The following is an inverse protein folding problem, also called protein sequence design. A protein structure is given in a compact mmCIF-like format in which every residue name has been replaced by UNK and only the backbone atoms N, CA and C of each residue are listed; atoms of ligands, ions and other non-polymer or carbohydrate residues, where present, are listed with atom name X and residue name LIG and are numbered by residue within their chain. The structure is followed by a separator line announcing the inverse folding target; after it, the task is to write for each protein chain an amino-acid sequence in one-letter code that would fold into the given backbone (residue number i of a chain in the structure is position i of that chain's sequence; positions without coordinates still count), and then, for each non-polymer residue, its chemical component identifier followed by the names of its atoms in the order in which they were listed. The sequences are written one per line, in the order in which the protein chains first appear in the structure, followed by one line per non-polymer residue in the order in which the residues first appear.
data_IF_388762022026
#
_entry.id   IF_388762022026
#
_cell.length_a   1.000
_cell.length_b   1.000
_cell.length_c   1.000
_cell.angle_alpha   90.00
_cell.angle_beta   90.00
_cell.angle_gamma   90.00
#
_symmetry.space_group_name_H-M   'P 1'
#
loop_
_entity.id
_entity.type
_entity.pdbx_description
1 polymer ?
#
# COMPACT_ATOMS: atom_id res chain seq x y z
N UNK A 1 -8.12 30.09 -4.77
CA UNK A 1 -7.10 29.02 -4.86
C UNK A 1 -5.65 29.07 -4.50
N UNK A 2 -5.34 28.23 -4.07
CA UNK A 2 -3.41 28.65 -3.90
C UNK A 2 -2.77 28.01 -5.03
N UNK A 3 -1.84 28.36 -5.50
CA UNK A 3 -1.12 28.46 -6.68
C UNK A 3 -0.52 27.18 -6.59
N UNK A 4 -0.20 26.58 -7.93
CA UNK A 4 -0.15 25.13 -8.42
C UNK A 4 1.37 24.48 -7.72
N UNK A 5 1.96 24.22 -7.13
CA UNK A 5 3.26 24.00 -6.68
C UNK A 5 4.10 22.48 -7.25
N UNK A 6 4.82 22.35 -7.59
CA UNK A 6 6.21 21.57 -8.57
C UNK A 6 6.92 21.44 -7.80
N UNK A 7 7.56 20.29 -6.71
CA UNK A 7 8.67 20.35 -6.51
C UNK A 7 9.88 19.12 -6.97
N UNK A 8 10.87 19.69 -7.56
CA UNK A 8 11.57 18.89 -9.07
C UNK A 8 12.86 18.23 -8.29
N UNK A 9 12.89 18.32 -6.49
CA UNK A 9 13.35 17.08 -6.22
C UNK A 9 12.79 16.90 -4.92
N UNK A 10 13.11 15.51 -4.47
CA UNK A 10 12.34 14.45 -3.42
C UNK A 10 13.33 13.86 -2.49
N UNK A 11 13.37 14.03 -1.39
CA UNK A 11 14.17 13.60 -0.44
C UNK A 11 13.48 12.25 -0.06
N UNK A 12 14.45 10.81 -0.37
CA UNK A 12 13.76 9.87 -0.42
C UNK A 12 14.08 9.02 0.54
N UNK A 13 13.41 8.08 0.84
CA UNK A 13 14.03 7.16 2.10
C UNK A 13 15.55 6.01 1.51
N UNK A 14 16.63 6.04 2.32
CA UNK A 14 17.41 5.12 1.09
C UNK A 14 17.32 3.80 1.01
N UNK A 15 18.14 3.75 -0.12
CA UNK A 15 17.68 2.47 -1.04
C UNK A 15 18.11 1.00 -0.40
N UNK A 16 18.35 0.60 0.43
CA UNK A 16 18.96 0.00 1.20
C UNK A 16 18.07 -0.53 2.20
N UNK A 17 17.28 0.69 2.66
CA UNK A 17 15.70 0.62 3.34
C UNK A 17 14.75 0.10 2.66
N UNK A 18 14.40 0.44 1.37
CA UNK A 18 13.54 0.13 0.77
C UNK A 18 13.68 -1.92 0.32
N UNK A 19 15.58 -1.89 -0.24
CA UNK A 19 15.55 -3.71 -0.28
C UNK A 19 15.19 -3.93 1.12
N UNK A 20 15.26 -3.95 2.19
CA UNK A 20 15.07 -4.66 3.59
C UNK A 20 13.20 -4.53 3.71
N UNK A 21 12.68 -3.61 3.43
CA UNK A 21 11.31 -3.88 3.04
C UNK A 21 10.51 -4.90 2.33
N UNK A 22 11.39 -4.26 1.36
CA UNK A 22 10.61 -5.69 0.23
C UNK A 22 10.57 -7.07 1.18
N UNK A 23 11.14 -7.62 1.97
CA UNK A 23 11.29 -8.82 2.51
C UNK A 23 9.96 -9.35 3.62
N UNK A 24 9.48 -7.94 3.73
CA UNK A 24 8.46 -8.12 4.69
C UNK A 24 7.06 -7.86 3.82
N UNK A 25 6.04 -8.21 4.93
CA UNK A 25 5.05 -7.90 3.95
C UNK A 25 4.07 -6.51 4.68
N UNK A 26 3.32 -6.30 4.06
CA UNK A 26 2.25 -4.61 4.36
C UNK A 26 1.62 -5.31 6.05
N UNK A 27 1.11 -6.02 6.36
CA UNK A 27 0.98 -6.40 7.56
C UNK A 27 1.67 -6.54 8.80
N UNK A 28 2.87 -7.15 8.36
CA UNK A 28 4.35 -6.93 9.12
C UNK A 28 4.39 -5.35 9.63
N UNK A 29 4.82 -4.71 8.02
CA UNK A 29 4.99 -3.37 8.87
C UNK A 29 3.71 -2.94 9.46
N UNK A 30 2.47 -2.60 9.40
CA UNK A 30 1.31 -2.12 9.87
C UNK A 30 1.56 -2.47 11.70
N UNK A 31 1.20 -3.81 11.73
CA UNK A 31 1.48 -3.92 12.93
C UNK A 31 3.30 -3.25 13.85
N UNK A 32 3.92 -3.39 13.11
CA UNK A 32 4.85 -1.99 13.66
C UNK A 32 4.53 -0.72 13.72
N UNK A 33 3.44 -0.37 13.34
CA UNK A 33 3.39 1.26 13.43
C UNK A 33 2.31 1.34 14.75
N UNK A 34 2.28 0.62 16.03
CA UNK A 34 1.66 0.85 16.90
C UNK A 34 1.79 1.47 17.62
N UNK A 35 2.97 1.99 18.04
CA UNK A 35 3.67 3.60 18.57
C UNK A 35 3.08 4.70 17.91
N UNK A 36 2.83 4.54 16.87
CA UNK A 36 2.08 5.37 15.75
C UNK A 36 0.69 5.46 15.76
N UNK A 37 -0.10 4.64 16.59
CA UNK A 37 -1.39 4.04 16.67
C UNK A 37 -1.95 3.80 15.33
N UNK A 38 -1.24 2.79 15.14
CA UNK A 38 -1.46 1.96 13.71
C UNK A 38 -1.59 2.71 12.15
N UNK A 39 -0.93 4.30 12.57
CA UNK A 39 -0.69 4.77 11.30
C UNK A 39 -0.51 4.54 9.92
N UNK A 40 -0.69 4.85 8.66
CA UNK A 40 -0.09 4.87 7.53
C UNK A 40 -1.17 3.84 6.65
N UNK A 41 -1.62 2.69 6.93
CA UNK A 41 -2.59 1.83 6.20
C UNK A 41 -3.74 2.68 5.79
N UNK A 42 -3.78 2.23 4.05
CA UNK A 42 -4.88 2.84 3.39
C UNK A 42 -5.86 2.51 3.55
N UNK A 43 -6.86 3.18 3.13
CA UNK A 43 -8.33 2.24 3.02
C UNK A 43 -8.39 1.36 2.30
N UNK A 44 -9.24 -0.05 2.96
CA UNK A 44 -9.81 -0.99 1.81
C UNK A 44 -9.92 -0.85 0.32
N UNK A 45 -10.56 0.38 0.49
CA UNK A 45 -10.98 0.84 -0.89
C UNK A 45 -9.91 0.67 -1.90
N UNK A 46 -8.41 1.05 -1.52
CA UNK A 46 -7.21 0.84 -2.34
C UNK A 46 -7.08 -0.46 -2.70
N UNK A 47 -7.42 -1.40 -3.82
CA UNK A 47 -7.46 -2.60 -4.23
C UNK A 47 -5.91 -2.75 -5.04
N UNK A 48 -5.61 -3.87 -5.16
CA UNK A 48 -4.44 -4.00 -5.85
C UNK A 48 -5.05 -4.97 -7.74
N UNK A 49 -4.62 -4.12 -8.59
CA UNK A 49 -5.80 -4.32 -10.23
C UNK A 49 -4.72 -4.84 -10.87
N UNK A 50 -3.47 -5.48 -10.54
CA UNK A 50 -2.62 -6.03 -11.40
C UNK A 50 -1.74 -7.04 -10.32
N UNK A 51 -0.90 -7.64 -10.84
CA UNK A 51 -0.07 -8.68 -9.74
C UNK A 51 1.14 -8.16 -9.58
N UNK A 52 1.93 -8.02 -8.80
CA UNK A 52 3.22 -8.05 -7.95
C UNK A 52 2.91 -7.44 -6.70
N UNK A 53 3.94 -7.09 -6.29
CA UNK A 53 4.04 -6.17 -5.10
C UNK A 53 5.10 -4.74 -5.27
N UNK A 54 5.24 -3.96 -4.55
CA UNK A 54 5.99 -2.72 -4.80
C UNK A 54 6.30 -2.03 -3.55
N UNK A 55 7.51 -1.55 -3.49
CA UNK A 55 8.10 -0.90 -2.42
C UNK A 55 9.24 0.18 -2.81
N UNK A 56 9.21 1.33 -2.24
CA UNK A 56 9.88 2.82 -2.74
C UNK A 56 9.60 3.49 -2.01
N UNK A 57 10.01 5.04 -2.27
CA UNK A 57 9.81 5.90 -1.82
C UNK A 57 8.94 6.51 -2.52
N UNK A 58 8.04 7.51 -2.19
CA UNK A 58 6.89 8.12 -2.77
C UNK A 58 7.40 9.28 -3.53
N UNK A 59 6.49 9.28 -4.72
CA UNK A 59 6.73 10.68 -5.59
C UNK A 59 4.98 10.67 -5.98
N UNK A 60 4.68 12.01 -5.63
CA UNK A 60 2.95 12.44 -5.38
C UNK A 60 2.56 13.18 -6.31
N UNK A 61 1.68 12.65 -7.28
CA UNK A 61 0.87 14.08 -8.07
C UNK A 61 -0.58 14.11 -7.25
N UNK A 62 -0.87 15.10 -7.39
CA UNK A 62 -1.86 15.79 -6.93
C UNK A 62 -2.56 16.26 -8.43
N UNK A 63 -3.43 15.95 -9.27
CA UNK A 63 -4.30 15.63 -10.26
C UNK A 63 -5.81 16.67 -10.15
N UNK A 64 -6.73 17.17 -10.79
CA UNK A 64 -7.93 17.83 -10.70
C UNK A 64 -8.70 16.83 -11.37
N UNK A 65 -10.04 17.22 -11.11
CA UNK A 65 -11.11 15.93 -11.73
C UNK A 65 -10.59 16.08 -13.03
N UNK A 66 -10.83 14.89 -13.49
CA UNK A 66 -10.85 14.91 -14.92
C UNK A 66 -9.47 15.04 -15.98
N UNK A 67 -8.23 14.92 -15.37
CA UNK A 67 -7.26 15.21 -15.73
C UNK A 67 -5.60 14.76 -15.16
N UNK A 68 -5.06 14.24 -15.55
CA UNK A 68 -3.79 13.34 -15.60
C UNK A 68 -2.48 14.23 -15.82
N UNK A 69 -2.43 15.32 -16.36
CA UNK A 69 -1.18 16.41 -16.40
C UNK A 69 -0.22 15.95 -15.58
N UNK A 70 -0.97 16.47 -14.22
CA UNK A 70 0.47 16.01 -12.89
C UNK A 70 1.12 14.67 -12.63
N UNK A 71 0.32 13.58 -13.16
CA UNK A 71 0.90 12.41 -13.44
C UNK A 71 1.65 12.59 -14.07
N UNK A 72 1.50 12.61 -15.49
CA UNK A 72 2.51 12.91 -16.18
C UNK A 72 3.77 14.03 -15.54
N UNK A 73 3.61 14.81 -15.63
CA UNK A 73 4.88 15.29 -14.81
C UNK A 73 5.75 14.61 -13.40
N UNK A 74 5.09 14.02 -12.50
CA UNK A 74 5.44 13.29 -11.86
C UNK A 74 6.12 12.46 -12.23
N UNK A 75 5.74 11.44 -13.24
CA UNK A 75 6.14 10.40 -14.15
C UNK A 75 7.58 10.84 -14.83
N UNK A 76 7.74 11.73 -14.94
CA UNK A 76 8.29 12.77 -15.78
C UNK A 76 9.88 12.92 -14.46
N UNK A 77 9.45 13.12 -13.38
CA UNK A 77 10.67 13.14 -12.51
C UNK A 77 11.02 12.31 -11.54
N UNK A 78 10.29 10.98 -11.93
CA UNK A 78 10.60 9.90 -11.17
C UNK A 78 11.76 9.45 -11.40
N UNK A 79 12.27 8.78 -10.15
CA UNK A 79 13.70 7.84 -10.29
C UNK A 79 13.43 6.21 -9.89
N UNK A 80 14.77 5.85 -10.54
CA UNK A 80 14.47 4.02 -10.41
C UNK A 80 13.99 3.92 -8.87
N UNK A 81 12.86 2.72 -8.87
CA UNK A 81 12.64 2.62 -7.38
C UNK A 81 11.33 3.29 -6.66
N UNK A 82 10.91 4.41 -7.34
CA UNK A 82 10.08 5.25 -6.76
C UNK A 82 8.77 4.25 -6.98
N UNK A 83 7.84 4.60 -6.60
CA UNK A 83 6.43 4.38 -5.97
C UNK A 83 5.60 5.47 -6.47
N UNK A 84 4.44 6.01 -7.85
CA UNK A 84 4.07 7.13 -8.20
C UNK A 84 2.77 7.16 -7.48
N UNK A 85 2.51 7.98 -6.57
CA UNK A 85 1.15 8.20 -5.56
C UNK A 85 0.40 8.94 -6.30
N UNK A 86 -0.61 8.38 -7.10
CA UNK A 86 -1.75 9.92 -7.55
C UNK A 86 -2.99 9.77 -7.43
N UNK A 87 -3.44 10.89 -7.13
CA UNK A 87 -4.82 11.64 -6.37
C UNK A 87 -5.04 12.28 -7.38
N UNK A 88 -6.58 11.83 -7.68
CA UNK A 88 -7.36 12.63 -8.59
C UNK A 88 -8.41 13.46 -7.26
N UNK A 89 -8.65 14.66 -7.42
CA UNK A 89 -8.98 15.96 -6.71
C UNK A 89 -10.80 15.58 -7.35
N UNK A 90 -11.83 15.76 -6.43
CA UNK A 90 -13.12 15.56 -6.97
C UNK A 90 -13.37 13.94 -7.52
N UNK A 91 -14.58 14.10 -7.82
CA UNK A 91 -15.22 12.38 -8.50
C UNK A 91 -15.46 12.82 -9.79
N UNK A 92 -14.40 11.78 -10.35
CA UNK A 92 -14.15 11.37 -11.98
C UNK A 92 -13.96 9.78 -12.32
N UNK A 93 -14.67 9.51 -13.28
CA UNK A 93 -14.61 8.14 -13.94
C UNK A 93 -13.28 8.16 -14.63
N UNK A 94 -12.64 9.66 -15.03
CA UNK A 94 -11.56 9.57 -15.78
C UNK A 94 -10.10 8.64 -15.42
N UNK A 95 -9.90 7.61 -16.17
CA UNK A 95 -8.30 6.81 -16.15
C UNK A 95 -7.45 7.87 -16.02
N UNK A 96 -6.72 7.68 -14.67
CA UNK A 96 -5.65 8.63 -14.34
C UNK A 96 -3.84 7.96 -14.99
N UNK A 97 -4.50 6.19 -15.13
CA UNK A 97 -2.96 5.61 -15.64
C UNK A 97 -3.48 4.49 -16.17
N UNK A 98 -2.49 4.01 -17.38
CA UNK A 98 -2.81 3.25 -18.29
C UNK A 98 -1.82 2.80 -19.22
N UNK A 99 -2.04 2.00 -20.08
CA UNK A 99 -0.81 0.86 -20.90
C UNK A 99 0.12 1.86 -21.09
N UNK A 100 0.14 3.56 -21.66
CA UNK A 100 1.25 3.56 -21.96
C UNK A 100 2.37 4.30 -20.70
N UNK A 101 1.49 4.96 -19.70
CA UNK A 101 2.11 5.17 -18.83
C UNK A 101 2.85 4.57 -18.16
N UNK A 102 2.29 3.06 -18.14
CA UNK A 102 2.71 1.92 -17.53
C UNK A 102 4.31 1.39 -18.10
N UNK A 103 4.39 1.47 -19.26
CA UNK A 103 5.40 1.26 -20.57
C UNK A 103 6.57 2.38 -19.90
N UNK A 104 6.26 3.67 -19.81
CA UNK A 104 7.15 4.09 -19.13
C UNK A 104 7.61 4.52 -17.81
N UNK A 105 6.71 4.28 -17.06
CA UNK A 105 7.09 3.83 -15.54
C UNK A 105 8.25 2.57 -15.81
N UNK A 106 7.91 1.23 -16.54
CA UNK A 106 9.19 0.45 -16.38
C UNK A 106 10.18 1.12 -17.12
N UNK A 107 10.12 1.72 -18.17
CA UNK A 107 11.72 2.14 -18.73
C UNK A 107 12.19 2.91 -17.83
N UNK A 108 11.48 3.64 -17.02
CA UNK A 108 11.92 4.92 -16.01
C UNK A 108 12.34 3.89 -14.67
N UNK A 109 12.39 2.47 -14.45
CA UNK A 109 12.21 1.49 -13.13
C UNK A 109 11.70 1.95 -12.08
N UNK A 110 10.15 2.35 -12.03
CA UNK A 110 9.41 2.61 -10.82
C UNK A 110 8.90 1.27 -10.37
N UNK A 111 9.19 1.21 -9.50
CA UNK A 111 8.58 -0.09 -8.48
C UNK A 111 6.94 -0.42 -8.34
N UNK A 112 6.12 0.80 -8.78
CA UNK A 112 4.96 0.46 -8.86
C UNK A 112 3.76 2.06 -8.54
N UNK A 113 2.65 1.99 -8.96
CA UNK A 113 1.55 3.27 -9.00
C UNK A 113 0.65 2.76 -8.11
N UNK A 114 0.28 3.56 -7.15
CA UNK A 114 -0.66 4.40 -6.72
C UNK A 114 -1.58 4.84 -6.81
N UNK A 115 -2.61 4.75 -7.14
CA UNK A 115 -4.06 5.67 -7.74
C UNK A 115 -5.33 6.20 -7.17
N UNK A 116 -5.52 7.10 -6.24
CA UNK A 116 -6.71 7.52 -5.90
C UNK A 116 -7.34 8.06 -7.22
N UNK A 117 -8.28 7.05 -7.30
CA UNK A 117 -9.16 7.06 -8.65
C UNK A 117 -8.72 6.35 -9.66
N UNK A 118 -9.45 6.59 -10.58
CA UNK A 118 -9.79 5.22 -12.11
C UNK A 118 -8.52 4.90 -12.62
N UNK A 119 -8.50 3.66 -12.81
CA UNK A 119 -7.16 3.23 -14.60
C UNK A 119 -7.95 2.49 -15.02
N UNK A 120 -7.16 2.40 -16.56
CA UNK A 120 -7.76 1.90 -17.31
C UNK A 120 -6.48 1.03 -18.24
N UNK A 121 -6.97 -0.06 -18.97
CA UNK A 121 -6.09 -0.73 -20.22
C UNK A 121 -5.38 -2.02 -18.70
N UNK A 122 -6.26 -2.81 -18.06
CA UNK A 122 -5.71 -3.55 -16.69
C UNK A 122 -5.65 -4.44 -17.44
N UNK A 123 -5.88 -5.04 -18.48
CA UNK A 123 -4.97 -6.69 -19.22
C UNK A 123 -3.77 -6.59 -19.96
N UNK A 124 -3.90 -5.66 -20.47
CA UNK A 124 -2.68 -4.85 -21.00
C UNK A 124 -1.52 -4.83 -19.75
N UNK A 125 -1.83 -3.67 -18.71
CA UNK A 125 -0.71 -3.36 -17.66
C UNK A 125 -0.77 -4.27 -17.05
N UNK A 126 -1.28 -5.97 -16.72
CA UNK A 126 -1.26 -6.98 -15.86
C UNK A 126 -0.21 -7.75 -17.02
N UNK A 127 -0.25 -8.06 -18.27
CA UNK A 127 0.46 -8.31 -18.95
C UNK A 127 1.99 -8.47 -19.10
N UNK A 128 2.12 -6.86 -18.88
CA UNK A 128 3.52 -5.89 -18.48
C UNK A 128 3.93 -6.35 -17.29
N UNK A 129 3.81 -7.10 -16.06
CA UNK A 129 3.76 -7.33 -15.08
C UNK A 129 4.26 -5.79 -14.08
N UNK A 130 3.96 -5.31 -14.72
CA UNK A 130 3.40 -3.83 -13.71
C UNK A 130 2.70 -3.66 -12.43
N UNK A 131 3.07 -3.65 -11.29
CA UNK A 131 1.81 -3.40 -10.03
C UNK A 131 1.46 -1.98 -10.08
N UNK A 132 -0.01 -2.67 -9.88
CA UNK A 132 -1.08 -1.41 -9.82
C UNK A 132 -2.00 -1.48 -8.64
N UNK A 133 -2.07 -0.37 -7.80
CA UNK A 133 -3.27 -0.26 -7.27
C UNK A 133 -4.15 0.99 -7.19
N UNK A 134 -5.36 0.90 -7.16
CA UNK A 134 -5.86 1.90 -7.78
C UNK A 134 -8.13 1.86 -6.60
N UNK A 135 -8.55 3.25 -6.72
CA UNK A 135 -10.24 2.68 -5.97
C UNK A 135 -10.92 2.23 -7.06
N UNK A 136 -10.31 2.12 -8.09
CA UNK A 136 -11.37 2.46 -9.16
C UNK A 136 -10.87 1.86 -10.52
N UNK A 137 -11.59 1.41 -11.73
CA UNK A 137 -11.28 0.85 -12.58
C UNK A 137 -12.79 1.79 -13.64
N UNK A 138 -11.94 2.44 -14.78
CA UNK A 138 -12.72 2.85 -15.68
C UNK A 138 -11.89 3.29 -17.22
N UNK A 139 -12.95 2.85 -18.15
CA UNK A 139 -12.53 2.99 -19.44
C UNK A 139 -12.16 4.63 -20.36
N UNK A 140 -12.44 5.72 -19.15
CA UNK A 140 -13.11 7.10 -19.12
C UNK A 140 -11.89 7.83 -19.61
N UNK A 141 -11.34 8.81 -20.53
CA UNK A 141 -10.57 9.42 -21.13
C UNK A 141 -9.95 10.62 -19.93
N UNK A 142 -8.77 10.77 -20.01
CA UNK A 142 -8.80 12.10 -18.92
C UNK A 142 -7.97 12.50 -19.90
N UNK A 143 -8.14 14.46 -19.37
CA UNK A 143 -7.65 15.67 -20.07
C UNK A 143 -6.22 15.96 -19.43
N UNK A 144 -5.56 16.75 -20.35
CA UNK A 144 -4.41 17.41 -20.26
C UNK A 144 -4.75 18.66 -19.93
N UNK A 145 -4.95 19.52 -19.18
CA UNK A 145 -5.29 21.23 -19.38
C UNK A 145 -5.27 21.56 -17.86
N UNK A 146 -5.28 20.94 -16.65
CA UNK A 146 -5.11 21.54 -15.34
C UNK A 146 -4.21 21.21 -14.79
N UNK A 147 -3.76 22.06 -14.02
CA UNK A 147 -2.59 22.36 -13.22
C UNK A 147 -3.35 21.88 -11.62
N UNK A 148 -2.38 21.07 -11.06
CA UNK A 148 -2.37 20.45 -9.35
C UNK A 148 -1.19 20.94 -9.13
N UNK A 149 -0.53 19.51 -8.42
CA UNK A 149 0.63 19.45 -7.72
C UNK A 149 1.49 18.47 -8.09
N UNK A 150 2.90 18.37 -8.02
CA UNK A 150 3.58 17.54 -8.48
C UNK A 150 4.56 17.99 -6.49
N UNK A 151 5.05 16.45 -6.42
CA UNK A 151 6.06 16.15 -4.75
C UNK A 151 5.51 17.00 -4.14
N UNK A 152 3.87 16.78 -3.79
CA UNK A 152 3.63 18.07 -2.56
C UNK A 152 2.63 16.75 -1.51
N UNK A 153 2.76 16.85 -0.38
CA UNK A 153 1.94 16.22 0.65
C UNK A 153 0.53 15.77 0.11
N UNK A 154 -0.28 14.79 -0.08
CA UNK A 154 -1.24 14.11 -0.54
C UNK A 154 -2.32 13.30 0.42
N UNK A 155 -3.23 13.53 0.08
CA UNK A 155 -4.04 12.44 0.74
C UNK A 155 -4.83 11.37 0.10
N UNK A 156 -4.13 9.78 0.18
CA UNK A 156 -4.83 8.91 -0.62
C UNK A 156 -5.16 7.63 0.16
N UNK A 157 -6.14 7.23 -0.13
CA UNK A 157 -6.61 5.99 0.72
C UNK A 157 -7.22 6.66 2.30
N UNK A 158 -7.35 8.17 2.56
CA UNK A 158 -7.38 8.63 3.65
C UNK A 158 -5.67 8.56 4.65
N UNK A 159 -4.78 8.39 3.94
CA UNK A 159 -3.55 8.67 4.51
C UNK A 159 -2.68 9.40 4.02
N UNK A 160 -2.05 10.75 4.90
CA UNK A 160 -0.88 11.65 4.28
C UNK A 160 0.03 10.77 3.46
N UNK A 161 -0.09 11.13 2.34
CA UNK A 161 1.82 10.82 1.73
C UNK A 161 2.73 11.66 1.30
N UNK A 162 3.57 11.79 2.20
CA UNK A 162 4.57 13.46 1.74
C UNK A 162 5.42 12.21 0.73
N UNK A 163 6.16 13.59 -0.25
CA UNK A 163 7.34 12.80 -0.84
C UNK A 163 8.65 12.30 -0.48
N UNK A 164 8.33 11.16 -0.66
CA UNK A 164 10.28 10.39 0.21
C UNK A 164 10.11 9.68 0.71
N UNK A 165 8.60 9.62 1.41
CA UNK A 165 7.47 8.80 2.36
C UNK A 165 8.16 6.94 1.82
N UNK A 166 8.31 6.05 2.53
CA UNK A 166 8.48 4.68 1.88
C UNK A 166 6.69 4.34 2.00
N UNK A 167 6.80 3.61 0.52
CA UNK A 167 5.30 2.88 0.69
C UNK A 167 5.41 1.54 -0.29
N UNK A 168 4.96 0.85 0.60
CA UNK A 168 4.75 -0.59 0.48
C UNK A 168 3.59 -1.05 0.11
N UNK A 169 3.73 -2.29 -0.69
CA UNK A 169 1.72 -2.48 -0.90
C UNK A 169 2.11 -3.69 -1.51
N UNK A 170 1.14 -4.39 -1.64
CA UNK A 170 1.26 -6.14 -1.98
C UNK A 170 -0.73 -6.59 -2.04
N UNK A 171 -0.77 -7.82 -1.81
CA UNK A 171 -2.06 -8.37 -1.75
C UNK A 171 -2.86 -7.56 -0.82
N UNK A 172 -2.74 -7.57 0.30
CA UNK A 172 -3.38 -6.94 1.65
C UNK A 172 -3.84 -5.58 1.62
N UNK A 173 -2.99 -4.75 1.15
CA UNK A 173 -2.92 -3.26 0.59
C UNK A 173 -2.46 -2.88 0.29
N UNK A 174 -1.99 -1.14 0.84
CA UNK A 174 -0.94 -0.26 0.87
C UNK A 174 -0.61 0.32 1.94
N UNK A 175 0.73 0.53 2.50
CA UNK A 175 1.14 0.99 3.50
C UNK A 175 1.75 2.26 3.44
N UNK A 176 2.04 3.34 4.01
CA UNK A 176 3.03 4.80 3.94
C UNK A 176 3.40 4.18 5.21
N UNK A 177 4.70 4.47 5.54
CA UNK A 177 5.36 4.35 6.64
C UNK A 177 6.24 6.88 6.13
N UNK A 178 6.39 7.07 7.37
CA UNK A 178 6.68 8.62 7.58
C UNK A 178 8.40 7.88 7.17
N UNK A 179 9.23 8.79 6.32
CA UNK A 179 11.14 8.51 6.13
C UNK A 179 11.35 8.56 7.47
N UNK A 180 11.12 9.34 8.15
CA UNK A 180 11.46 9.81 9.57
C UNK A 180 11.25 8.35 10.50
N UNK A 181 10.22 7.81 10.35
CA UNK A 181 9.89 6.69 11.04
C UNK A 181 10.55 4.96 10.24
N UNK A 182 10.75 4.86 8.96
CA UNK A 182 10.85 4.30 8.44
C UNK A 182 11.75 3.13 8.70
N UNK A 183 13.11 3.59 9.27
CA UNK A 183 14.13 2.58 9.78
C UNK A 183 13.10 1.70 10.95
N UNK A 184 12.90 2.56 11.86
CA UNK A 184 12.31 1.83 13.37
C UNK A 184 10.88 0.13 12.80
N UNK A 185 10.11 1.30 12.09
CA UNK A 185 8.98 0.59 11.17
C UNK A 185 9.95 -0.63 10.44
N UNK A 186 10.52 -0.90 9.63
CA UNK A 186 11.07 -2.16 8.93
C UNK A 186 11.94 -2.90 9.71
N UNK A 187 13.20 -2.36 10.56
CA UNK A 187 13.30 -3.22 11.79
C UNK A 187 12.44 -4.12 12.79
N UNK A 188 11.59 -3.75 13.14
CA UNK A 188 10.44 -3.95 13.80
C UNK A 188 9.70 -5.14 12.78
N UNK A 189 9.54 -5.27 11.57
CA UNK A 189 8.98 -6.17 11.09
C UNK A 189 9.82 -7.08 11.04
N UNK A 190 11.12 -6.77 10.54
CA UNK A 190 11.84 -7.81 10.27
C UNK A 190 12.43 -9.18 11.17
N UNK A 191 12.51 -8.35 12.67
CA UNK A 191 12.09 -8.93 14.23
C UNK A 191 10.83 -9.85 14.33
N UNK A 192 10.05 -9.70 13.35
CA UNK A 192 8.39 -10.09 13.70
C UNK A 192 8.42 -11.09 12.97
N UNK A 193 9.05 -11.56 11.81
CA UNK A 193 9.21 -12.03 10.63
C UNK A 193 10.14 -13.14 10.50
N UNK A 194 10.96 -12.98 11.63
CA UNK A 194 12.25 -14.14 12.45
C UNK A 194 11.59 -14.72 13.50
N UNK A 195 10.69 -14.44 14.79
CA UNK A 195 9.42 -15.16 15.43
C UNK A 195 8.80 -15.89 14.47
N UNK A 196 7.74 -15.49 13.58
CA UNK A 196 6.94 -15.83 12.62
C UNK A 196 8.07 -17.28 11.89
N UNK A 197 8.54 -17.26 11.34
CA UNK A 197 9.67 -18.51 11.34
C UNK A 197 9.58 -19.57 12.46
N UNK A 198 9.69 -18.94 13.19
CA UNK A 198 10.01 -19.87 14.76
C UNK A 198 8.42 -20.59 15.39
N UNK A 199 7.01 -19.62 15.17
CA UNK A 199 5.92 -20.33 15.38
C UNK A 199 5.69 -21.44 14.18
N UNK A 200 6.01 -21.07 12.74
CA UNK A 200 5.83 -21.88 11.66
C UNK A 200 6.49 -23.18 12.10
N UNK A 201 7.49 -23.16 12.00
CA UNK A 201 8.24 -24.48 12.58
C UNK A 201 8.17 -25.66 13.97
N UNK A 202 7.30 -24.82 14.68
CA UNK A 202 6.45 -25.48 16.07
C UNK A 202 5.39 -25.88 15.69
N UNK A 203 4.76 -25.04 14.72
CA UNK A 203 3.04 -25.95 13.88
C UNK A 203 3.75 -26.91 13.22
N UNK A 204 5.12 -26.69 12.40
CA UNK A 204 5.15 -28.29 11.68
C UNK A 204 5.37 -29.25 12.45
N UNK A 205 6.33 -28.88 13.56
CA UNK A 205 6.58 -29.87 15.06
C UNK A 205 5.24 -30.41 15.82
N UNK A 206 4.06 -29.94 15.04
CA UNK A 206 2.43 -30.57 15.82
C UNK A 206 2.35 -29.94 17.16
N UNK A 207 2.75 -28.62 17.40
CA UNK A 207 2.48 -27.67 18.41
C UNK A 207 1.21 -27.50 18.13
N UNK A 208 0.15 -27.22 18.99
CA UNK A 208 -0.82 -26.15 18.92
C UNK A 208 -1.32 -25.41 18.59
N UNK A 209 -1.31 -24.40 17.40
CA UNK A 209 -1.43 -22.77 17.64
C UNK A 209 -1.81 -21.97 18.53
N UNK A 210 -3.31 -22.40 19.22
CA UNK A 210 -3.65 -22.30 20.56
C UNK A 210 -3.19 -21.81 22.00
N UNK A 211 -1.94 -22.96 21.69
CA UNK A 211 -0.79 -23.05 23.20
C UNK A 211 0.33 -21.62 22.39
N UNK A 212 1.21 -21.77 21.24
CA UNK A 212 2.31 -21.15 20.92
C UNK A 212 1.52 -19.69 20.68
N UNK A 213 0.74 -19.14 20.48
CA UNK A 213 0.03 -17.87 20.24
C UNK A 213 -0.27 -17.73 21.94
N UNK A 214 -0.61 -18.04 22.52
CA UNK A 214 -0.97 -17.87 24.13
C UNK A 214 -2.18 -17.43 24.07
N UNK A 215 -3.22 -17.81 23.27
CA UNK A 215 -4.61 -18.22 23.04
C UNK A 215 -5.14 -18.73 24.20
N UNK A 216 -4.55 -19.93 24.46
CA UNK A 216 -4.94 -20.42 25.78
C UNK A 216 -4.87 -19.47 27.10
N UNK A 217 -3.88 -19.25 27.36
CA UNK A 217 -4.15 -18.29 28.31
C UNK A 217 -4.72 -17.32 28.46
N UNK A 218 -4.91 -16.48 27.19
CA UNK A 218 -5.88 -15.36 27.04
C UNK A 218 -6.69 -15.96 27.55
N UNK A 219 -7.76 -17.00 26.79
CA UNK A 219 -8.74 -17.60 26.83
C UNK A 219 -9.35 -17.76 28.13
N UNK A 220 -8.38 -18.53 29.23
CA UNK A 220 -8.54 -18.51 30.57
C UNK A 220 -8.68 -17.41 31.17
N UNK A 221 -8.49 -16.34 30.87
CA UNK A 221 -8.56 -15.00 32.03
C UNK A 221 -10.09 -14.33 31.31
N UNK A 222 -10.75 -15.04 30.40
CA UNK A 222 -11.79 -14.82 30.00
C UNK A 222 -12.58 -15.65 30.58
N UNK A 223 -14.37 -15.34 31.08
CA UNK A 223 -15.48 -16.13 31.57
C UNK A 223 -16.11 -16.66 30.17
N UNK A 224 -16.21 -17.76 30.11
CA UNK A 224 -16.64 -18.78 29.11
C UNK A 224 -17.24 -20.11 29.79
N UNK A 225 -18.45 -20.50 29.60
CA UNK A 225 -19.11 -21.60 29.53
C UNK A 225 -18.51 -22.59 28.39
N UNK A 226 -18.01 -23.73 29.28
CA UNK A 226 -17.51 -24.47 28.00
C UNK A 226 -18.62 -25.70 28.27
N UNK A 227 -18.63 -26.24 27.25
CA UNK A 227 -19.24 -27.55 26.98
C UNK A 227 -19.04 -28.82 26.54
N UNK A 228 -18.45 -29.81 27.53
CA UNK A 228 -17.90 -31.21 26.59
C UNK A 228 -19.28 -31.88 25.62
N UNK A 229 -19.68 -30.89 24.98
CA UNK A 229 -21.00 -31.96 24.18
C UNK A 229 -20.68 -30.97 23.09
N UNK A 230 -21.44 -31.62 21.52
CA UNK A 230 -21.60 -30.66 20.68
C UNK A 230 -22.91 -30.08 20.67
N UNK A 231 -23.28 -29.17 20.09
CA UNK A 231 -24.13 -28.03 20.14
C UNK A 231 -25.39 -28.86 19.41
N UNK A 232 -26.69 -28.97 20.08
CA UNK A 232 -27.63 -29.78 19.85
C UNK A 232 -28.88 -28.44 19.54
N UNK A 233 -29.03 -28.16 18.24
CA UNK A 233 -29.77 -27.45 18.13
C UNK A 233 -31.19 -27.31 18.30
N UNK A 234 -31.75 -28.32 19.50
CA UNK A 234 -32.40 -28.88 20.21
C UNK A 234 -34.04 -29.05 19.07
N UNK A 235 -34.25 -30.32 18.48
CA UNK A 235 -35.16 -30.57 18.70
C UNK A 235 -36.05 -30.54 20.00
N UNK A 236 -36.71 -29.91 20.12
CA UNK A 236 -37.25 -29.75 21.63
C UNK A 236 -38.48 -30.94 21.90
N UNK A 237 -38.51 -31.81 22.56
CA UNK A 237 -39.15 -32.66 23.11
C UNK A 237 -40.59 -31.85 23.59
#
# INVERSE_FOLDING_TARGET
MSQPMIYLRVNRVAPGLCARARRVTVADLHENTAHLAYAGLMSPRMRRVTRGNAVGPAITALCRAGDNLMMHRALSLAEPGDVLVVVSQGETSAAQWGDIATRFAIKRGLAGVVVQGSVRDVDAVDQLGFPVWATEVSPAHADKGKLGGVNVPVVCGGVVVRPGDLVAADGDGVIVVERRHAEAVVGGAEGKMRREEDVAARIAGGEMLWNITGSSAAFQRLVAVEFDAAFDDGEAA
#
